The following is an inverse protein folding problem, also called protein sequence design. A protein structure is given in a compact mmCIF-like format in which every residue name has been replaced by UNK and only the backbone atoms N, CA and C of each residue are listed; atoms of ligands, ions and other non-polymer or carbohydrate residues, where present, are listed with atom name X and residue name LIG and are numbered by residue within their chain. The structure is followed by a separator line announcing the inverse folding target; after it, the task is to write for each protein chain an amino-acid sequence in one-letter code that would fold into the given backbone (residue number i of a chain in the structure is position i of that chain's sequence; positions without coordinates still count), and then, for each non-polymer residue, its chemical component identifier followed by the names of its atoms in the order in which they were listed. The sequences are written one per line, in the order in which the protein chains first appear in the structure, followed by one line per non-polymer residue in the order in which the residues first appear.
data_IF_095345919088
#
_entry.id   IF_095345919088
#
_cell.length_a   1.000
_cell.length_b   1.000
_cell.length_c   1.000
_cell.angle_alpha   90.00
_cell.angle_beta   90.00
_cell.angle_gamma   90.00
#
_symmetry.space_group_name_H-M   'P 1'
#
loop_
_entity.id
_entity.type
_entity.pdbx_description
1 polymer ?
#
# COMPACT_ATOMS: atom_id res chain seq x y z
N UNK A 1 -20.73 6.69 5.80
CA UNK A 1 -18.92 7.22 6.46
C UNK A 1 -19.65 8.66 5.73
N UNK A 2 -19.27 9.27 6.91
CA UNK A 2 -19.12 10.65 6.70
C UNK A 2 -17.90 11.46 6.07
N UNK A 3 -18.38 11.90 4.98
CA UNK A 3 -17.47 12.94 4.08
C UNK A 3 -17.49 14.29 4.15
N UNK A 4 -16.68 14.79 4.13
CA UNK A 4 -16.53 16.42 3.44
C UNK A 4 -16.07 16.21 2.18
N UNK A 5 -16.79 17.30 1.00
CA UNK A 5 -17.01 17.67 -0.09
C UNK A 5 -16.61 18.53 -0.59
N UNK A 6 -15.70 19.18 -0.97
CA UNK A 6 -15.48 20.32 -1.56
C UNK A 6 -15.50 20.25 -3.53
N UNK A 7 -16.41 21.02 -3.97
CA UNK A 7 -16.71 21.14 -5.28
C UNK A 7 -16.29 22.36 -5.54
N UNK A 8 -15.19 22.41 -6.57
CA UNK A 8 -14.77 23.84 -7.24
C UNK A 8 -15.37 23.44 -8.91
N UNK A 9 -16.48 24.01 -8.81
CA UNK A 9 -17.15 24.52 -10.46
C UNK A 9 -16.24 25.63 -10.83
N UNK A 10 -15.70 25.69 -11.75
CA UNK A 10 -14.61 26.63 -12.66
C UNK A 10 -15.80 27.88 -13.00
N UNK A 11 -17.07 27.65 -13.30
CA UNK A 11 -17.97 28.54 -13.76
C UNK A 11 -19.11 29.53 -12.60
N UNK A 12 -19.09 28.43 -11.80
CA UNK A 12 -20.12 28.82 -10.59
C UNK A 12 -18.94 29.18 -9.09
N UNK A 13 -18.07 28.57 -8.90
CA UNK A 13 -17.42 28.66 -7.13
C UNK A 13 -17.05 27.74 -6.84
N UNK A 14 -16.49 28.15 -5.74
CA UNK A 14 -16.26 26.87 -4.78
C UNK A 14 -17.17 26.63 -3.59
N UNK A 15 -17.43 25.34 -3.51
CA UNK A 15 -19.06 25.02 -2.06
C UNK A 15 -17.88 23.95 -1.65
N UNK A 16 -18.63 23.59 -0.50
CA UNK A 16 -18.33 23.15 0.45
C UNK A 16 -19.73 22.28 1.87
N UNK A 17 -19.53 21.10 1.21
CA UNK A 17 -20.58 20.36 1.91
C UNK A 17 -20.22 19.27 2.84
N UNK A 18 -21.20 18.55 3.77
CA UNK A 18 -20.78 17.78 4.54
C UNK A 18 -22.14 16.55 4.29
N UNK A 19 -21.56 15.38 4.05
CA UNK A 19 -22.13 13.99 3.18
C UNK A 19 -22.30 12.38 3.66
N UNK A 20 -22.93 12.29 4.27
CA UNK A 20 -23.46 10.96 5.19
C UNK A 20 -23.60 9.76 3.78
N UNK A 21 -22.69 9.22 3.60
CA UNK A 21 -22.93 8.12 2.60
C UNK A 21 -23.07 6.43 3.18
N UNK A 22 -23.92 5.85 2.96
CA UNK A 22 -23.44 4.42 3.29
C UNK A 22 -22.02 3.34 2.91
N UNK A 23 -21.19 3.19 3.50
CA UNK A 23 -19.83 2.40 3.56
C UNK A 23 -20.11 1.71 2.15
N UNK A 24 -21.04 0.82 1.78
CA UNK A 24 -21.44 0.22 0.83
C UNK A 24 -21.89 0.75 -0.09
N UNK A 25 -22.06 2.14 -0.45
CA UNK A 25 -22.53 2.90 -1.40
C UNK A 25 -21.82 2.88 -2.47
N UNK A 26 -22.19 2.80 -3.57
CA UNK A 26 -21.34 3.34 -5.22
C UNK A 26 -21.31 4.41 -5.05
N UNK A 27 -20.01 4.92 -6.10
CA UNK A 27 -19.39 6.42 -6.41
C UNK A 27 -20.80 7.50 -6.98
N UNK A 28 -21.40 6.37 -7.83
CA UNK A 28 -22.43 7.25 -8.28
C UNK A 28 -23.51 7.81 -7.43
N UNK A 29 -24.04 6.93 -6.08
CA UNK A 29 -24.53 7.54 -5.25
C UNK A 29 -24.52 8.55 -4.82
N UNK A 30 -22.88 8.49 -4.62
CA UNK A 30 -22.32 9.73 -4.33
C UNK A 30 -22.97 10.93 -5.53
N UNK A 31 -22.13 10.76 -6.49
CA UNK A 31 -22.51 12.25 -7.54
C UNK A 31 -23.31 12.36 -7.86
N UNK A 32 -24.72 11.14 -7.51
CA UNK A 32 -26.33 11.43 -7.60
C UNK A 32 -26.04 12.32 -6.73
N UNK A 33 -25.84 12.24 -5.05
CA UNK A 33 -25.79 13.05 -4.04
C UNK A 33 -25.56 14.25 -4.53
N UNK A 34 -24.54 14.96 -5.09
CA UNK A 34 -24.62 16.08 -5.54
C UNK A 34 -24.62 16.94 -6.73
N UNK A 35 -25.16 15.69 -7.69
CA UNK A 35 -26.16 16.50 -9.08
C UNK A 35 -27.32 16.59 -8.16
N UNK A 36 -28.36 16.57 -7.17
CA UNK A 36 -29.34 16.71 -6.00
C UNK A 36 -29.44 17.99 -5.61
N UNK A 37 -28.00 18.33 -4.83
CA UNK A 37 -28.11 19.47 -4.23
C UNK A 37 -27.50 20.65 -5.06
N UNK A 38 -27.66 20.76 -6.34
CA UNK A 38 -27.35 21.74 -7.23
C UNK A 38 -25.96 21.45 -7.29
N UNK A 39 -24.78 20.89 -6.78
CA UNK A 39 -23.78 21.06 -6.70
C UNK A 39 -22.90 21.00 -8.01
N UNK A 40 -23.15 20.16 -9.10
CA UNK A 40 -22.53 19.90 -10.05
C UNK A 40 -24.01 19.57 -11.07
N UNK A 41 -23.71 19.49 -12.36
CA UNK A 41 -24.78 19.24 -12.88
C UNK A 41 -24.75 17.85 -13.72
N UNK A 42 -26.17 17.10 -14.05
CA UNK A 42 -26.02 15.85 -14.50
C UNK A 42 -24.58 15.60 -15.68
N UNK A 43 -24.84 16.92 -16.55
CA UNK A 43 -24.01 16.67 -17.78
C UNK A 43 -22.73 16.26 -17.84
N UNK A 44 -21.76 16.70 -16.26
CA UNK A 44 -20.51 16.62 -16.43
C UNK A 44 -20.38 15.27 -15.95
N UNK A 45 -21.16 13.98 -15.30
CA UNK A 45 -20.89 13.17 -14.83
C UNK A 45 -19.69 12.23 -16.09
N UNK A 46 -20.38 12.09 -17.39
CA UNK A 46 -19.58 11.53 -18.34
C UNK A 46 -18.05 12.58 -18.06
N UNK A 47 -18.09 13.17 -17.73
CA UNK A 47 -16.76 14.05 -18.13
C UNK A 47 -15.41 13.44 -16.97
N UNK A 48 -16.11 13.28 -15.82
CA UNK A 48 -15.44 13.19 -14.76
C UNK A 48 -14.34 11.88 -14.70
N UNK A 49 -13.55 11.81 -14.54
CA UNK A 49 -12.20 11.14 -13.96
C UNK A 49 -11.57 10.88 -13.01
N UNK A 50 -10.92 10.23 -12.18
CA UNK A 50 -10.02 9.99 -11.45
C UNK A 50 -9.67 8.82 -11.28
N UNK A 51 -8.08 9.25 -10.75
CA UNK A 51 -6.62 8.85 -11.07
C UNK A 51 -6.48 7.60 -12.21
N UNK A 52 -6.84 8.56 -13.25
CA UNK A 52 -6.48 7.95 -14.92
C UNK A 52 -7.94 6.82 -15.37
N UNK A 53 -9.20 6.61 -14.57
CA UNK A 53 -10.36 6.24 -14.18
C UNK A 53 -11.25 6.74 -15.23
N UNK A 54 -11.82 6.70 -16.24
CA UNK A 54 -12.80 7.19 -16.57
C UNK A 54 -14.38 7.09 -15.58
N UNK A 55 -15.36 7.98 -16.11
CA UNK A 55 -16.88 7.53 -14.93
C UNK A 55 -16.99 6.33 -15.25
N UNK A 56 -17.03 6.09 -16.56
CA UNK A 56 -17.97 4.61 -16.99
C UNK A 56 -17.28 3.40 -16.46
N UNK A 57 -15.81 3.41 -15.91
CA UNK A 57 -14.98 2.54 -14.95
C UNK A 57 -15.12 2.62 -13.64
N UNK A 58 -15.46 3.75 -12.68
CA UNK A 58 -15.56 3.71 -11.98
C UNK A 58 -16.77 4.34 -10.75
N UNK A 59 -17.71 4.78 -11.58
CA UNK A 59 -19.41 5.12 -10.83
C UNK A 59 -19.95 3.71 -10.11
N UNK A 60 -19.75 2.99 -10.65
CA UNK A 60 -19.87 1.08 -10.05
C UNK A 60 -19.16 0.97 -8.89
N UNK A 61 -18.05 1.18 -8.86
CA UNK A 61 -17.35 1.19 -7.74
C UNK A 61 -18.21 1.50 -5.94
N UNK A 62 -17.60 1.12 -4.83
CA UNK A 62 -17.60 1.96 -3.91
C UNK A 62 -17.01 2.94 -4.02
N UNK A 63 -17.99 3.61 -3.10
CA UNK A 63 -17.14 5.38 -2.85
C UNK A 63 -16.33 4.89 -1.73
N UNK A 64 -15.81 3.83 -1.16
CA UNK A 64 -14.36 3.50 -0.05
C UNK A 64 -13.77 3.37 -1.37
N UNK A 65 -13.34 2.88 -2.53
CA UNK A 65 -12.54 2.85 -3.37
C UNK A 65 -12.21 3.69 -4.02
N UNK A 66 -13.01 5.01 -3.76
CA UNK A 66 -12.04 6.48 -4.49
C UNK A 66 -10.79 6.72 -3.48
N UNK A 67 -10.53 5.66 -2.24
CA UNK A 67 -9.57 6.66 -1.75
C UNK A 67 -8.34 6.07 -1.39
N UNK A 68 -7.96 4.83 -2.32
CA UNK A 68 -6.92 4.00 -2.12
C UNK A 68 -6.01 4.02 -0.82
N UNK A 69 -7.05 4.05 0.42
CA UNK A 69 -6.03 4.54 1.53
C UNK A 69 -5.19 5.78 1.62
N UNK A 70 -5.95 6.60 0.93
CA UNK A 70 -5.56 8.04 1.59
C UNK A 70 -7.31 8.65 1.89
N UNK A 71 -6.73 9.41 2.74
CA UNK A 71 -7.90 10.07 3.55
C UNK A 71 -8.90 11.36 2.58
N UNK A 72 -8.45 11.21 1.15
CA UNK A 72 -8.57 12.05 -0.08
C UNK A 72 -8.95 11.80 -0.94
N UNK A 73 -9.90 11.86 -1.76
CA UNK A 73 -10.06 11.92 -3.44
C UNK A 73 -10.17 12.81 -3.73
N UNK A 74 -9.69 12.66 -4.95
CA UNK A 74 -10.31 13.90 -6.19
C UNK A 74 -10.41 13.20 -7.38
N UNK A 75 -12.06 14.00 -7.96
CA UNK A 75 -12.30 13.49 -9.48
C UNK A 75 -12.22 15.12 -9.62
N UNK A 76 -12.11 14.85 -11.41
CA UNK A 76 -11.87 16.26 -12.12
C UNK A 76 -12.36 15.85 -13.53
N UNK A 77 -12.83 17.22 -14.23
CA UNK A 77 -13.11 17.30 -15.30
C UNK A 77 -12.97 18.52 -16.16
N UNK A 78 -13.13 18.76 -17.35
CA UNK A 78 -12.91 20.19 -18.13
C UNK A 78 -13.95 21.26 -17.09
N UNK A 79 -15.17 20.85 -16.40
CA UNK A 79 -15.62 21.48 -15.83
C UNK A 79 -15.88 21.95 -14.44
N UNK A 80 -15.14 20.91 -13.29
CA UNK A 80 -15.05 20.64 -12.23
C UNK A 80 -14.23 20.24 -11.54
N UNK A 81 -13.60 20.34 -10.39
CA UNK A 81 -12.94 19.38 -9.18
C UNK A 81 -13.33 19.21 -8.03
N UNK A 82 -13.80 17.79 -8.12
CA UNK A 82 -14.71 17.17 -6.51
C UNK A 82 -14.04 17.08 -5.87
N UNK A 83 -13.02 17.34 -4.25
CA UNK A 83 -12.19 16.75 -3.54
C UNK A 83 -13.20 16.14 -2.54
N UNK A 84 -13.11 15.12 -2.34
CA UNK A 84 -13.98 14.34 -1.35
C UNK A 84 -12.80 13.85 0.05
N UNK A 85 -13.25 14.10 1.26
CA UNK A 85 -12.14 14.07 2.16
C UNK A 85 -13.18 13.14 3.25
N UNK A 86 -13.00 11.77 3.56
CA UNK A 86 -13.32 11.24 4.86
C UNK A 86 -12.92 11.88 5.90
N UNK A 87 -14.00 11.99 6.45
CA UNK A 87 -13.95 12.35 8.34
C UNK A 87 -13.73 10.87 8.91
N UNK A 88 -12.58 10.55 9.70
CA UNK A 88 -12.63 9.71 10.88
C UNK A 88 -13.38 9.81 11.95
N UNK A 89 -14.27 8.46 11.97
CA UNK A 89 -14.84 8.43 13.32
C UNK A 89 -13.79 7.90 14.13
N UNK A 90 -12.82 8.51 15.38
CA UNK A 90 -11.43 7.94 15.90
C UNK A 90 -11.96 7.33 17.05
N UNK A 91 -13.33 7.06 17.53
CA UNK A 91 -13.17 5.88 18.57
C UNK A 91 -13.43 4.87 18.87
N UNK A 92 -13.99 4.07 17.37
CA UNK A 92 -14.19 2.59 17.04
C UNK A 92 -13.22 2.26 16.26
N UNK A 93 -12.38 2.48 15.63
CA UNK A 93 -11.41 2.05 14.67
C UNK A 93 -10.52 1.48 15.24
N UNK A 94 -9.51 2.60 16.38
CA UNK A 94 -8.45 2.32 17.30
C UNK A 94 -8.32 0.94 18.32
N UNK A 95 -9.53 0.90 18.58
CA UNK A 95 -9.78 -0.72 19.57
C UNK A 95 -9.25 -1.89 18.51
N UNK A 96 -9.62 -2.17 17.49
CA UNK A 96 -9.30 -3.29 16.85
C UNK A 96 -7.91 -3.36 16.63
N UNK A 97 -7.39 -1.70 15.58
CA UNK A 97 -5.81 -1.97 15.64
C UNK A 97 -4.60 -2.25 17.00
N UNK A 98 -5.41 -1.91 17.76
CA UNK A 98 -4.47 -2.38 19.51
C UNK A 98 -4.49 -3.36 19.68
N UNK A 99 -5.50 -4.23 19.34
CA UNK A 99 -5.71 -5.77 19.27
C UNK A 99 -4.97 -6.66 18.55
N UNK A 100 -4.46 -6.45 17.34
CA UNK A 100 -3.57 -7.36 16.73
C UNK A 100 -2.33 -7.59 17.43
N UNK A 101 -1.52 -8.66 17.46
CA UNK A 101 0.02 -9.13 17.70
C UNK A 101 0.83 -8.39 16.72
N UNK A 102 2.10 -7.49 16.80
CA UNK A 102 3.06 -6.83 15.97
C UNK A 102 3.77 -7.70 16.06
N UNK A 103 3.86 -8.60 17.70
CA UNK A 103 5.86 -8.85 17.54
C UNK A 103 6.53 -9.38 16.88
N UNK A 104 6.40 -10.35 15.95
CA UNK A 104 6.30 -11.14 14.85
C UNK A 104 6.94 -10.22 14.14
N UNK A 105 6.53 -9.07 13.62
CA UNK A 105 6.72 -8.22 12.79
C UNK A 105 7.91 -7.16 13.05
N UNK A 106 7.91 -6.75 14.44
CA UNK A 106 9.00 -5.33 15.60
C UNK A 106 9.96 -6.41 15.50
N UNK A 107 10.01 -7.75 15.74
CA UNK A 107 11.24 -8.93 15.91
C UNK A 107 11.98 -8.76 14.44
N UNK A 108 10.95 -9.43 13.42
CA UNK A 108 11.87 -9.58 12.27
C UNK A 108 12.31 -8.11 11.69
N UNK A 109 11.80 -6.76 11.76
CA UNK A 109 12.57 -5.62 11.77
C UNK A 109 13.58 -5.26 12.41
N UNK A 110 13.71 -5.81 13.09
CA UNK A 110 15.18 -5.76 14.20
C UNK A 110 16.24 -6.17 13.36
N UNK A 111 15.77 -7.44 13.31
CA UNK A 111 16.68 -8.53 12.94
C UNK A 111 17.43 -8.44 11.46
N UNK A 112 16.20 -7.70 10.66
CA UNK A 112 16.86 -7.13 8.93
C UNK A 112 17.37 -6.06 9.26
N UNK A 113 17.34 -4.97 10.00
CA UNK A 113 17.83 -3.59 10.10
C UNK A 113 19.34 -3.74 10.69
N UNK A 114 19.36 -5.03 11.50
CA UNK A 114 21.21 -5.46 11.99
C UNK A 114 21.55 -5.86 10.73
N UNK A 115 20.88 -7.08 9.78
CA UNK A 115 21.63 -7.64 8.96
C UNK A 115 21.76 -6.71 7.71
N UNK A 116 20.70 -5.91 7.43
CA UNK A 116 21.53 -4.82 6.86
C UNK A 116 22.59 -3.43 6.60
N UNK A 117 22.88 -3.39 8.36
CA UNK A 117 24.12 -2.82 8.71
C UNK A 117 25.23 -3.20 8.12
N UNK A 118 25.23 -4.62 7.71
CA UNK A 118 26.30 -5.39 7.69
C UNK A 118 26.54 -5.73 6.33
N UNK A 119 25.46 -5.50 5.87
CA UNK A 119 25.37 -5.71 4.15
C UNK A 119 25.00 -4.45 3.07
N UNK A 120 25.54 -4.98 2.11
CA UNK A 120 25.22 -3.75 1.02
C UNK A 120 23.78 -4.02 0.29
N UNK A 121 23.29 -3.90 0.13
CA UNK A 121 21.69 -4.08 -0.48
C UNK A 121 21.25 -2.49 -0.78
N UNK A 122 21.57 -2.62 -2.49
CA UNK A 122 20.98 -1.60 -2.97
C UNK A 122 19.61 -1.37 -2.89
N UNK A 123 19.08 0.12 -2.74
CA UNK A 123 17.98 0.85 -2.84
C UNK A 123 17.30 0.20 -4.08
N UNK A 124 16.20 0.15 -4.03
CA UNK A 124 15.54 -0.29 -5.43
C UNK A 124 15.60 -1.75 -5.97
N UNK A 125 16.07 -2.51 -5.07
CA UNK A 125 16.20 -4.32 -5.51
C UNK A 125 15.04 -5.11 -5.13
N UNK A 126 14.85 -5.68 -6.41
CA UNK A 126 13.82 -6.74 -6.18
C UNK A 126 13.71 -7.77 -5.96
N UNK A 127 12.77 -8.39 -4.72
CA UNK A 127 13.04 -9.75 -4.29
C UNK A 127 11.83 -10.64 -5.48
N UNK A 128 11.64 -11.39 -5.73
CA UNK A 128 10.71 -12.41 -6.14
C UNK A 128 10.31 -13.62 -4.75
N UNK A 129 9.46 -13.82 -4.12
CA UNK A 129 8.86 -14.14 -3.17
C UNK A 129 7.40 -15.77 -3.31
N UNK A 130 7.84 -16.55 -3.73
CA UNK A 130 6.83 -17.81 -3.70
C UNK A 130 6.92 -18.36 -2.58
N UNK A 131 5.54 -18.36 -1.96
CA UNK A 131 4.94 -19.15 -1.09
C UNK A 131 3.79 -20.23 -0.90
N UNK A 132 4.02 -21.54 -1.39
CA UNK A 132 3.06 -22.39 -2.26
C UNK A 132 2.22 -21.55 -3.17
N UNK A 133 1.17 -21.24 -3.19
CA UNK A 133 0.48 -20.38 -4.25
C UNK A 133 0.41 -19.34 -4.26
N UNK A 134 0.96 -18.46 -3.44
CA UNK A 134 1.35 -16.80 -3.24
C UNK A 134 2.49 -16.44 -4.00
N UNK A 135 2.35 -15.41 -4.99
CA UNK A 135 3.50 -14.93 -4.75
C UNK A 135 3.50 -13.47 -5.49
N UNK A 136 4.70 -12.69 -5.08
CA UNK A 136 4.86 -11.61 -4.55
C UNK A 136 6.26 -11.18 -5.16
N UNK A 137 6.19 -9.52 -5.77
CA UNK A 137 7.17 -9.05 -5.90
C UNK A 137 7.88 -7.97 -4.61
N UNK A 138 8.80 -7.88 -3.95
CA UNK A 138 8.93 -6.91 -2.61
C UNK A 138 10.20 -6.05 -2.90
N UNK A 139 9.89 -5.33 -3.53
CA UNK A 139 11.13 -3.93 -3.23
C UNK A 139 11.37 -3.03 -2.20
N UNK A 140 12.61 -3.19 -1.77
CA UNK A 140 13.43 -2.68 -0.97
C UNK A 140 13.71 -1.13 -1.51
N UNK A 141 13.24 0.03 -0.44
CA UNK A 141 13.55 0.92 -0.75
C UNK A 141 14.55 1.91 0.62
N UNK A 142 14.68 2.98 0.44
CA UNK A 142 15.34 3.83 1.33
C UNK A 142 14.57 3.65 2.62
N UNK A 143 13.47 3.84 2.43
CA UNK A 143 12.43 3.90 4.27
C UNK A 143 11.57 2.69 4.10
N UNK A 144 11.99 1.48 3.65
CA UNK A 144 11.49 0.24 4.17
C UNK A 144 10.85 -0.30 3.05
N UNK A 145 9.95 -0.79 2.57
CA UNK A 145 9.55 -2.22 1.85
C UNK A 145 8.34 -1.39 1.13
N UNK A 146 7.81 -1.87 -0.36
CA UNK A 146 6.70 -1.72 -1.16
C UNK A 146 6.52 -3.53 -1.65
N UNK A 147 5.35 -3.76 -1.63
CA UNK A 147 4.95 -4.91 -1.72
C UNK A 147 4.05 -5.02 -3.09
N UNK A 148 4.08 -6.28 -4.06
CA UNK A 148 3.44 -6.08 -5.24
C UNK A 148 2.82 -7.90 -5.34
N UNK A 149 1.23 -8.00 -5.58
CA UNK A 149 1.56 -9.35 -6.10
C UNK A 149 1.79 -9.63 -7.46
N UNK A 150 2.84 -10.42 -7.99
CA UNK A 150 2.98 -10.96 -8.65
C UNK A 150 2.58 -10.70 -10.26
N UNK A 151 1.56 -11.47 -10.30
CA UNK A 151 0.23 -11.44 -11.45
C UNK A 151 -0.08 -11.05 -11.66
N UNK A 152 -0.34 -9.31 -10.87
CA UNK A 152 -1.61 -8.53 -10.79
C UNK A 152 -0.65 -7.07 -10.97
N UNK A 153 0.10 -7.13 -10.20
CA UNK A 153 1.27 -5.51 -10.34
C UNK A 153 2.52 -5.95 -10.75
N UNK A 154 3.19 -6.97 -11.15
CA UNK A 154 4.46 -7.17 -11.92
C UNK A 154 5.30 -5.78 -12.50
N UNK A 155 4.36 -5.36 -13.50
CA UNK A 155 5.24 -3.98 -13.96
C UNK A 155 5.21 -3.03 -13.45
N UNK A 156 4.37 -2.75 -12.32
CA UNK A 156 4.51 -1.61 -11.58
C UNK A 156 5.60 -1.78 -10.03
N UNK A 157 5.94 -3.12 -10.26
CA UNK A 157 7.45 -3.17 -8.87
C UNK A 157 8.41 -2.75 -9.96
N UNK A 158 8.87 -2.84 -11.34
CA UNK A 158 10.48 -2.72 -11.96
C UNK A 158 10.19 -0.99 -12.47
N UNK A 159 9.11 -0.01 -11.94
CA UNK A 159 8.88 1.36 -12.07
C UNK A 159 9.58 2.17 -11.28
N UNK A 160 10.36 3.16 -11.89
CA UNK A 160 11.11 3.90 -11.09
C UNK A 160 10.40 5.13 -10.07
N UNK A 161 9.33 5.86 -11.17
CA UNK A 161 8.65 6.64 -10.51
C UNK A 161 6.67 5.69 -10.45
N UNK A 162 6.08 6.17 -9.70
CA UNK A 162 4.38 6.50 -10.08
C UNK A 162 4.01 4.99 -9.37
N UNK A 163 4.75 4.34 -8.66
CA UNK A 163 4.33 2.72 -8.59
C UNK A 163 3.24 2.57 -7.53
N UNK A 164 2.51 1.63 -7.44
CA UNK A 164 1.22 1.43 -7.03
C UNK A 164 1.20 0.19 -6.04
N UNK A 165 2.49 0.16 -4.92
CA UNK A 165 2.30 -1.36 -4.28
C UNK A 165 0.66 -1.64 -3.85
N UNK A 166 0.64 -2.87 -3.45
CA UNK A 166 -0.82 -3.26 -2.53
C UNK A 166 -0.65 -2.55 -1.30
N UNK A 167 0.80 -3.02 -0.69
CA UNK A 167 1.41 -2.27 0.79
C UNK A 167 2.26 -1.81 0.53
N UNK A 168 2.69 -0.87 1.73
CA UNK A 168 3.67 -0.11 2.13
C UNK A 168 4.37 -0.51 3.53
N UNK A 169 5.52 -1.29 3.81
CA UNK A 169 6.00 -1.01 5.22
C UNK A 169 6.98 -0.19 5.38
N UNK A 170 6.32 1.31 5.90
CA UNK A 170 7.61 2.48 6.25
C UNK A 170 7.99 2.25 7.48
N UNK A 171 9.57 2.26 7.24
CA UNK A 171 10.32 2.22 8.61
C UNK A 171 10.67 3.88 8.77
N UNK A 172 10.52 4.08 9.94
CA UNK A 172 10.91 5.64 10.70
C UNK A 172 11.46 5.26 11.66
N UNK A 173 12.25 7.06 12.03
CA UNK A 173 13.01 7.06 13.16
C UNK A 173 12.09 7.68 14.54
N UNK A 174 12.13 7.84 15.45
CA UNK A 174 11.40 8.23 16.38
C UNK A 174 11.39 9.84 15.90
N UNK A 175 12.44 10.05 15.35
CA UNK A 175 11.85 11.84 14.72
C UNK A 175 11.12 12.14 14.07
N UNK A 176 10.88 10.95 13.08
CA UNK A 176 9.80 11.54 11.73
C UNK A 176 8.48 10.71 11.84
N UNK A 177 8.00 10.12 13.58
CA UNK A 177 7.09 9.48 13.59
C UNK A 177 6.28 10.98 13.92
N UNK A 178 5.08 11.10 13.12
CA UNK A 178 3.96 11.99 13.76
C UNK A 178 3.39 11.69 15.28
N UNK A 179 2.57 12.98 16.02
CA UNK A 179 1.92 12.39 17.65
C UNK A 179 1.35 11.48 17.16
N UNK A 180 0.14 11.25 16.18
CA UNK A 180 -0.66 9.54 15.69
C UNK A 180 0.35 8.23 16.37
N UNK A 181 0.98 8.66 14.98
CA UNK A 181 2.09 7.61 14.92
C UNK A 181 2.84 6.60 15.90
N UNK A 182 3.36 8.64 17.07
CA UNK A 182 3.93 7.57 17.81
C UNK A 182 3.23 7.14 19.06
N UNK A 183 2.12 7.33 19.17
CA UNK A 183 0.96 6.81 20.00
C UNK A 183 0.52 5.46 19.84
N UNK A 184 0.79 5.15 18.49
CA UNK A 184 0.46 3.61 18.18
C UNK A 184 1.69 2.67 18.18
N UNK A 185 2.75 3.39 17.71
CA UNK A 185 4.24 2.59 17.93
C UNK A 185 4.34 2.10 19.33
N UNK A 186 3.74 3.44 20.22
CA UNK A 186 3.55 2.94 21.71
C UNK A 186 2.86 1.98 22.09
N UNK A 187 2.13 1.31 21.59
CA UNK A 187 1.39 0.12 21.87
C UNK A 187 1.60 -1.21 21.49
N UNK A 188 2.34 -0.92 20.47
CA UNK A 188 3.15 -2.33 19.92
C UNK A 188 5.06 -2.71 20.26
N UNK A 189 5.54 -1.78 20.40
CA UNK A 189 6.49 -1.26 20.96
C UNK A 189 7.45 -0.25 21.67
N UNK A 190 8.53 -0.09 22.22
CA UNK A 190 9.22 1.24 22.36
C UNK A 190 10.28 1.86 21.28
N UNK A 191 9.48 3.65 21.42
CA UNK A 191 9.85 3.70 19.97
C UNK A 191 11.62 3.95 19.85
N UNK A 192 11.91 3.44 18.65
CA UNK A 192 13.26 3.87 18.16
C UNK A 192 14.07 4.90 17.75
N UNK A 193 15.05 5.29 18.50
CA UNK A 193 16.13 6.61 17.73
C UNK A 193 16.36 6.21 16.29
N UNK A 194 16.72 4.86 16.01
CA UNK A 194 16.67 4.22 14.81
C UNK A 194 15.86 4.28 13.82
N UNK A 195 15.96 4.01 12.35
CA UNK A 195 14.62 4.09 11.26
C UNK A 195 14.20 1.99 11.33
N UNK A 196 13.78 2.24 12.41
CA UNK A 196 13.18 0.94 12.86
C UNK A 196 11.28 0.66 13.29
N UNK A 197 11.02 1.63 13.49
CA UNK A 197 9.56 1.80 13.87
C UNK A 197 8.62 1.51 12.70
N UNK A 198 7.97 0.25 12.74
CA UNK A 198 7.67 -0.22 11.19
C UNK A 198 5.56 0.82 11.40
N UNK A 199 5.54 1.43 9.89
CA UNK A 199 4.63 2.10 9.62
C UNK A 199 3.74 1.41 8.84
N UNK A 200 2.87 0.60 8.85
CA UNK A 200 1.96 -0.14 7.59
C UNK A 200 1.00 0.70 7.38
N UNK A 201 1.48 0.81 5.82
CA UNK A 201 0.22 2.07 4.87
C UNK A 201 -0.35 0.94 4.17
N UNK A 202 -2.26 0.55 4.85
CA UNK A 202 -2.94 -0.10 4.33
C UNK A 202 -4.25 0.38 4.39
N UNK A 203 -5.23 0.21 3.63
CA UNK A 203 -6.80 0.79 3.99
C UNK A 203 -6.86 0.21 5.32
N UNK A 204 -7.07 0.73 6.75
CA UNK A 204 -7.42 0.84 7.68
C UNK A 204 -8.48 -0.71 8.41
N UNK A 205 -9.56 -0.37 7.10
CA UNK A 205 -10.53 -1.64 6.96
C UNK A 205 -10.18 -2.97 6.97
N UNK A 206 -8.74 -2.94 6.31
CA UNK A 206 -8.52 -4.07 5.28
C UNK A 206 -7.22 -4.90 6.58
N UNK A 207 -6.92 -4.01 7.44
CA UNK A 207 -5.40 -4.47 8.41
C UNK A 207 -6.34 -5.63 9.53
N UNK A 208 -5.90 -7.07 9.49
CA UNK A 208 -6.19 -8.00 10.60
C UNK A 208 -4.94 -8.68 10.52
N UNK A 209 -5.14 -9.74 11.62
CA UNK A 209 -3.73 -10.22 11.94
C UNK A 209 -3.05 -11.22 10.92
N UNK A 210 -3.94 -11.67 9.84
CA UNK A 210 -3.19 -12.48 8.87
C UNK A 210 -2.79 -11.83 8.05
N UNK A 211 -2.53 -10.66 7.26
CA UNK A 211 -1.85 -9.12 6.76
C UNK A 211 -0.65 -9.08 7.56
N UNK A 212 -0.94 -8.77 9.12
CA UNK A 212 0.71 -8.66 9.83
C UNK A 212 1.30 -9.92 9.78
N UNK A 213 0.71 -11.13 10.07
CA UNK A 213 1.46 -12.07 9.77
C UNK A 213 2.43 -12.41 8.72
N UNK A 214 1.19 -12.51 7.61
CA UNK A 214 1.91 -12.36 5.96
C UNK A 214 3.42 -11.01 5.89
N UNK A 215 3.10 -9.80 6.20
CA UNK A 215 3.88 -9.00 6.03
C UNK A 215 5.51 -9.33 7.23
N UNK A 216 5.19 -9.94 8.13
CA UNK A 216 6.22 -10.31 9.08
C UNK A 216 7.06 -11.23 8.27
N UNK A 217 6.46 -12.32 7.46
CA UNK A 217 6.72 -13.70 6.53
C UNK A 217 7.63 -12.90 5.97
N UNK A 218 7.00 -12.39 4.78
CA UNK A 218 7.68 -11.66 3.73
C UNK A 218 8.27 -10.82 3.67
N UNK A 219 9.06 -10.17 4.93
CA UNK A 219 9.82 -9.26 5.19
C UNK A 219 11.24 -10.20 5.73
N UNK A 220 10.63 -11.37 6.57
CA UNK A 220 11.67 -12.45 6.81
C UNK A 220 12.02 -13.31 5.71
N UNK A 221 11.42 -13.51 4.55
CA UNK A 221 11.82 -14.02 3.55
C UNK A 221 13.09 -13.47 2.83
N UNK A 222 12.75 -12.00 2.57
CA UNK A 222 14.19 -11.05 2.58
C UNK A 222 14.78 -10.74 2.89
N UNK A 223 15.05 -11.07 4.18
CA UNK A 223 16.11 -11.21 5.65
C UNK A 223 16.85 -12.66 4.71
N UNK A 224 16.12 -13.86 4.38
CA UNK A 224 16.65 -14.72 4.72
C UNK A 224 17.00 -15.14 2.95
N UNK A 225 16.79 -14.20 2.05
CA UNK A 225 17.65 -14.20 0.73
C UNK A 225 18.73 -13.55 1.08
N UNK A 226 18.69 -12.43 1.40
CA UNK A 226 19.84 -11.44 1.63
C UNK A 226 21.04 -12.83 2.72
N UNK A 227 20.85 -13.22 3.73
CA UNK A 227 21.83 -13.72 4.36
C UNK A 227 22.41 -15.16 3.76
N UNK A 228 21.51 -15.39 2.82
CA UNK A 228 21.93 -16.91 2.01
C UNK A 228 22.99 -16.08 1.05
N UNK A 229 22.91 -15.16 0.43
CA UNK A 229 23.71 -14.23 -0.51
C UNK A 229 24.91 -13.67 -0.02
N UNK A 230 24.92 -13.27 0.78
CA UNK A 230 26.19 -13.41 2.16
C UNK A 230 26.72 -13.92 2.22
N UNK A 231 26.31 -15.09 3.05
CA UNK A 231 27.11 -16.32 3.60
C UNK A 231 27.66 -17.20 2.02
N UNK A 232 27.10 -17.07 1.14
CA UNK A 232 27.49 -17.83 -0.74
C UNK A 232 28.46 -16.41 -1.42
N UNK A 233 28.43 -15.17 -0.53
CA UNK A 233 29.61 -14.23 -1.74
C UNK A 233 28.97 -13.70 -2.60
N UNK A 234 28.25 -14.28 -2.70
CA UNK A 234 27.33 -13.68 -4.41
C UNK A 234 26.53 -12.61 -3.85
N UNK A 235 26.60 -11.79 -4.93
CA UNK A 235 25.81 -10.17 -5.54
C UNK A 235 24.29 -10.30 -5.44
N UNK A 236 23.61 -10.01 -4.79
CA UNK A 236 21.74 -9.94 -5.15
C UNK A 236 21.99 -9.37 -6.24
N UNK A 237 22.53 -8.59 -6.79
CA UNK A 237 22.31 -7.60 -8.42
C UNK A 237 22.83 -9.05 -9.75
N UNK A 238 22.37 -9.69 -10.50
CA UNK A 238 22.98 -10.41 -11.37
C UNK A 238 21.38 -9.69 -12.45
N UNK A 239 22.16 -9.26 -13.70
CA UNK A 239 21.47 -8.99 -15.12
C UNK A 239 20.63 -9.94 -15.21
N UNK A 240 19.30 -9.52 -15.57
CA UNK A 240 18.34 -10.64 -16.14
C UNK A 240 17.72 -11.39 -14.70
N UNK A 241 17.90 -11.10 -13.44
CA UNK A 241 17.61 -11.95 -12.61
C UNK A 241 16.91 -11.36 -11.43
N UNK A 242 16.60 -12.04 -10.54
CA UNK A 242 15.61 -11.64 -9.11
C UNK A 242 16.31 -12.69 -7.98
N UNK A 243 16.97 -12.05 -7.53
CA UNK A 243 17.63 -12.63 -5.94
C UNK A 243 16.10 -13.36 -5.41
N UNK A 244 15.74 -14.73 -4.92
CA UNK A 244 14.10 -14.94 -5.16
C UNK A 244 14.37 -16.26 -3.95
N UNK A 245 13.50 -16.38 -3.35
CA UNK A 245 12.75 -17.45 -2.48
C UNK A 245 11.51 -18.26 -2.82
N UNK A 246 11.85 -19.18 -3.04
CA UNK A 246 10.88 -20.26 -3.61
C UNK A 246 10.05 -21.26 -2.91
N UNK A 247 8.63 -21.40 -2.08
CA UNK A 247 8.63 -22.43 -1.26
C UNK A 247 7.34 -23.37 -1.76
N UNK A 248 7.38 -24.33 -2.22
CA UNK A 248 6.30 -24.86 -2.53
C UNK A 248 6.55 -27.04 -1.73
N UNK A 249 5.34 -27.28 -1.47
CA UNK A 249 5.51 -28.78 -0.49
C UNK A 249 6.49 -28.81 0.14
N UNK A 250 6.40 -27.44 1.22
CA UNK A 250 7.45 -27.66 1.87
C UNK A 250 8.85 -27.70 2.00
N UNK A 251 9.25 -27.35 0.50
CA UNK A 251 10.53 -27.69 0.16
C UNK A 251 11.12 -26.41 -0.15
N UNK A 252 12.28 -25.36 0.16
CA UNK A 252 12.45 -23.87 0.00
C UNK A 252 13.81 -24.36 -1.06
N UNK A 253 13.60 -23.02 -1.84
CA UNK A 253 15.15 -22.78 -2.63
C UNK A 253 15.08 -21.19 -2.42
N UNK A 254 16.51 -21.25 -2.41
CA UNK A 254 17.00 -19.80 -2.56
C UNK A 254 18.07 -19.52 -3.61
N UNK A 255 17.68 -18.97 -4.69
CA UNK A 255 18.65 -18.30 -5.17
C UNK A 255 18.15 -17.09 -6.51
N UNK A 256 18.08 -17.37 -7.94
CA UNK A 256 18.22 -16.34 -8.57
C UNK A 256 16.68 -16.88 -8.88
N UNK A 257 16.45 -16.40 -10.30
CA UNK A 257 14.99 -16.71 -11.36
C UNK A 257 15.57 -15.64 -11.52
N UNK A 258 15.34 -16.08 -13.14
CA UNK A 258 15.32 -15.31 -14.63
C UNK A 258 13.94 -14.39 -14.58
N UNK A 259 14.09 -13.25 -15.02
CA UNK A 259 13.08 -12.17 -15.33
C UNK A 259 12.40 -12.60 -16.47
N UNK A 260 13.24 -13.33 -17.71
CA UNK A 260 12.23 -13.99 -18.62
C UNK A 260 11.49 -15.30 -18.20
N UNK A 261 11.86 -15.76 -17.59
CA UNK A 261 10.71 -16.87 -16.92
C UNK A 261 9.38 -16.36 -15.90
N UNK A 262 10.41 -15.28 -14.96
CA UNK A 262 8.98 -14.44 -14.47
C UNK A 262 7.76 -13.60 -15.38
N UNK A 263 8.57 -13.04 -16.79
CA UNK A 263 7.56 -12.97 -17.46
C UNK A 263 6.71 -13.50 -18.17
N UNK A 264 6.93 -14.91 -17.94
CA UNK A 264 6.24 -16.02 -19.02
C UNK A 264 5.17 -16.61 -17.83
N UNK A 265 5.59 -16.68 -17.01
CA UNK A 265 4.48 -16.80 -15.52
C UNK A 265 3.25 -16.06 -15.63
N UNK A 266 3.51 -14.64 -15.33
CA UNK A 266 2.63 -13.49 -15.78
C UNK A 266 2.00 -13.80 -16.96
N UNK A 267 2.23 -14.34 -18.08
CA UNK A 267 1.55 -14.61 -19.12
C UNK A 267 0.25 -15.85 -19.16
N UNK A 268 0.42 -16.48 -18.45
CA UNK A 268 -0.38 -17.64 -17.77
C UNK A 268 -1.56 -17.68 -16.97
#
# INVERSE_FOLDING_TARGET
MKLKVKVRDFDSGISIIKIDVPAESTVDLLLGKLVREDLIFESYLPGIKTMGYTYGEFHKLKTSSLFHGKEKAVLTSDKVEITVTQKKSEEGQKAGQVLLDYSQLVNVVDKFKELENSTNVEYGTVFFVQQEKHQYLIRYEEHGFEFYHFKLQYDNAFKDEDRFPFLILELKTKQELTTSELKWIRTIMFPSKERKNPIIHLEVSKLNQDIVDELATLVHRVMVIIGKFQVSKKSLESDGKLPSYVQLNEKNSIGFVELEQLKRIVKI
#
